data_IF_972915891129
#
_entry.id   IF_972915891129
#
_cell.length_a   1.000
_cell.length_b   1.000
_cell.length_c   1.000
_cell.angle_alpha   90.00
_cell.angle_beta   90.00
_cell.angle_gamma   90.00
#
_symmetry.space_group_name_H-M   'P 1'
#
loop_
_entity.id
_entity.type
_entity.pdbx_description
1 polymer ?
#
# COMPACT_ATOMS: atom_id res chain seq x y z
N UNK A 1 12.02 19.57 11.01
CA UNK A 1 10.95 19.94 10.79
C UNK A 1 11.38 21.49 10.05
N UNK A 2 12.05 21.99 11.11
CA UNK A 2 13.55 23.18 11.07
C UNK A 2 13.70 23.60 9.98
N UNK A 3 14.28 22.96 8.94
CA UNK A 3 14.98 23.64 7.73
C UNK A 3 13.53 24.01 7.16
N UNK A 4 12.40 23.31 7.43
CA UNK A 4 11.84 23.63 5.65
C UNK A 4 10.82 25.42 6.49
N UNK A 5 11.24 25.32 8.25
CA UNK A 5 10.79 26.30 9.04
C UNK A 5 11.84 27.51 8.53
N UNK A 6 13.44 27.51 8.19
CA UNK A 6 13.76 28.34 7.81
C UNK A 6 13.70 28.45 6.50
N UNK A 7 13.48 28.06 5.81
CA UNK A 7 13.30 28.05 4.47
C UNK A 7 12.12 29.07 4.11
N UNK A 8 11.04 28.87 5.47
CA UNK A 8 9.83 30.23 5.41
C UNK A 8 8.55 29.56 4.54
N UNK A 9 8.08 28.21 4.60
CA UNK A 9 7.08 27.74 4.65
C UNK A 9 5.54 28.15 5.43
N UNK A 10 4.45 28.42 4.76
CA UNK A 10 3.81 28.54 5.77
C UNK A 10 2.70 27.46 6.22
N UNK A 11 2.98 25.84 5.39
CA UNK A 11 2.20 24.87 6.10
C UNK A 11 3.10 23.82 5.72
N UNK A 12 3.52 22.99 6.50
CA UNK A 12 3.85 21.91 6.62
C UNK A 12 2.87 20.55 6.45
N UNK A 13 3.21 19.84 5.92
CA UNK A 13 2.66 18.29 5.78
C UNK A 13 3.41 17.00 6.51
N UNK A 14 2.67 16.77 7.04
CA UNK A 14 3.32 15.12 7.79
C UNK A 14 3.11 14.03 7.86
N UNK A 15 2.71 12.99 6.93
CA UNK A 15 1.80 11.54 7.34
C UNK A 15 3.01 10.56 7.83
N UNK A 16 3.91 10.97 8.96
CA UNK A 16 4.66 10.23 9.45
C UNK A 16 4.23 10.37 11.15
N UNK A 17 4.21 9.15 11.79
CA UNK A 17 4.30 9.54 13.19
C UNK A 17 4.33 8.18 14.07
N UNK A 18 4.70 8.35 15.57
CA UNK A 18 5.50 7.18 16.45
C UNK A 18 4.31 6.46 17.62
N UNK A 19 4.23 5.44 17.52
CA UNK A 19 3.02 4.89 18.18
C UNK A 19 3.65 4.57 19.56
N UNK A 20 2.54 5.14 20.78
CA UNK A 20 2.94 5.03 22.21
C UNK A 20 4.27 5.84 22.55
N UNK A 21 5.16 6.63 21.84
CA UNK A 21 5.75 7.52 22.17
C UNK A 21 5.77 8.63 23.78
N UNK A 22 6.13 8.86 24.59
CA UNK A 22 5.83 10.32 24.88
C UNK A 22 6.22 11.68 24.23
N UNK A 23 5.51 12.75 24.75
CA UNK A 23 5.56 13.68 23.87
C UNK A 23 6.78 14.67 23.73
N UNK A 24 7.74 14.41 25.11
CA UNK A 24 9.06 14.88 25.01
C UNK A 24 10.08 13.60 24.57
N UNK A 25 9.79 13.24 23.59
CA UNK A 25 10.46 11.68 23.10
C UNK A 25 10.24 11.80 21.43
N UNK A 26 9.18 12.33 21.24
CA UNK A 26 8.39 12.20 19.63
C UNK A 26 8.98 13.39 18.62
N UNK A 27 9.81 13.28 17.91
CA UNK A 27 10.03 13.75 17.09
C UNK A 27 9.06 14.59 16.10
N UNK A 28 8.07 14.39 15.86
CA UNK A 28 7.07 15.00 15.26
C UNK A 28 6.11 16.18 16.13
N UNK A 29 6.14 15.75 17.23
CA UNK A 29 5.48 16.68 18.44
C UNK A 29 6.68 17.76 18.81
N UNK A 30 8.03 17.33 19.30
CA UNK A 30 8.88 18.58 19.44
C UNK A 30 9.30 19.84 17.86
N UNK A 31 9.37 18.72 16.67
CA UNK A 31 9.58 19.99 15.73
C UNK A 31 8.48 20.36 15.12
N UNK A 32 7.10 19.81 15.44
CA UNK A 32 5.80 20.55 15.24
C UNK A 32 5.62 21.65 16.27
N UNK A 33 6.32 22.11 17.02
CA UNK A 33 6.13 22.59 18.27
C UNK A 33 6.87 24.21 17.96
N UNK A 34 8.47 23.95 17.66
CA UNK A 34 9.15 25.01 17.14
C UNK A 34 8.31 25.45 15.88
N UNK A 35 7.97 24.52 15.10
CA UNK A 35 7.24 25.09 13.83
C UNK A 35 5.79 26.34 14.17
N UNK A 36 4.86 25.84 15.33
CA UNK A 36 3.98 26.47 15.39
C UNK A 36 4.45 28.01 16.47
N UNK A 37 5.56 27.87 17.09
CA UNK A 37 5.96 28.80 17.67
C UNK A 37 6.61 29.89 16.27
N UNK A 38 6.33 29.53 14.78
CA UNK A 38 7.50 30.55 14.00
C UNK A 38 6.28 30.93 13.31
N UNK A 39 4.78 30.44 13.55
CA UNK A 39 3.22 30.55 12.98
C UNK A 39 2.69 29.64 11.70
N UNK A 40 3.77 28.72 11.34
CA UNK A 40 3.97 27.56 9.99
C UNK A 40 3.10 26.28 10.80
N UNK A 41 1.98 26.24 10.00
CA UNK A 41 0.95 25.55 10.50
C UNK A 41 1.19 23.97 9.91
N UNK A 42 0.86 22.92 10.98
CA UNK A 42 1.40 21.78 10.79
C UNK A 42 -0.09 20.71 10.64
N UNK A 43 -0.09 19.86 9.58
CA UNK A 43 -1.14 18.67 9.11
C UNK A 43 -0.27 18.14 9.43
N UNK A 44 -0.93 16.48 10.46
CA UNK A 44 -0.41 15.26 10.22
C UNK A 44 -1.47 14.07 9.97
N UNK A 45 -1.20 12.91 9.93
CA UNK A 45 -2.17 12.03 10.10
C UNK A 45 -2.42 11.16 11.42
N UNK A 46 -3.61 10.81 11.44
CA UNK A 46 -3.70 10.19 13.39
C UNK A 46 -3.26 9.09 12.67
N UNK A 47 -2.90 8.67 12.02
CA UNK A 47 -2.59 6.58 11.92
C UNK A 47 -3.38 5.68 11.61
N UNK A 48 -2.66 4.47 11.68
CA UNK A 48 -3.37 3.60 10.69
C UNK A 48 -3.55 2.58 11.66
N UNK A 49 -3.86 2.66 12.97
CA UNK A 49 -3.75 1.72 14.05
C UNK A 49 -5.23 1.48 14.28
N UNK A 50 -6.48 1.91 13.95
CA UNK A 50 -7.58 1.55 13.99
C UNK A 50 -8.39 0.34 14.06
N UNK A 51 -9.41 -0.10 14.08
CA UNK A 51 -10.50 1.07 14.79
C UNK A 51 -10.27 1.21 16.04
N UNK A 52 -9.94 0.68 16.97
CA UNK A 52 -9.29 0.76 18.67
C UNK A 52 -9.53 1.76 19.41
N UNK A 53 -10.18 2.14 19.98
CA UNK A 53 -10.06 3.74 21.02
C UNK A 53 -8.41 4.17 21.12
N UNK A 54 -8.42 5.32 21.70
CA UNK A 54 -6.90 5.43 21.78
C UNK A 54 -5.07 5.27 20.91
N UNK A 55 -5.95 4.45 19.80
CA UNK A 55 -4.95 4.08 18.91
C UNK A 55 -4.37 5.39 17.77
N UNK A 56 -4.51 6.80 17.95
CA UNK A 56 -3.91 7.66 17.18
C UNK A 56 -2.41 8.20 18.07
N UNK A 57 -1.61 8.38 16.60
CA UNK A 57 -0.63 9.28 17.04
C UNK A 57 -0.61 10.82 16.71
N UNK A 58 0.58 11.28 17.23
CA UNK A 58 0.34 13.15 16.39
C UNK A 58 -0.90 13.92 16.69
N UNK A 59 -1.52 13.20 18.32
CA UNK A 59 -2.11 13.93 19.04
C UNK A 59 -2.01 15.18 19.96
N UNK A 60 -1.34 15.66 19.30
CA UNK A 60 -0.58 17.01 19.87
C UNK A 60 -1.54 18.54 19.61
N UNK A 61 -1.46 18.91 20.92
CA UNK A 61 -2.77 20.54 20.59
C UNK A 61 -2.38 21.30 19.87
N UNK A 62 -0.72 21.31 19.47
CA UNK A 62 -0.76 22.20 18.19
C UNK A 62 -0.46 21.72 16.72
N UNK A 63 -1.00 20.81 16.52
CA UNK A 63 -1.43 19.68 15.06
C UNK A 63 -2.69 19.87 14.69
N UNK A 64 -2.71 19.76 13.49
CA UNK A 64 -4.04 19.60 13.09
C UNK A 64 -4.08 17.81 12.32
N UNK A 65 -4.48 16.97 13.56
CA UNK A 65 -4.17 15.54 13.16
C UNK A 65 -5.53 14.73 12.64
N UNK A 66 -5.31 13.98 11.30
CA UNK A 66 -6.44 14.32 10.05
C UNK A 66 -6.38 13.01 10.42
N UNK A 67 -7.66 12.69 10.59
CA UNK A 67 -8.50 10.73 10.34
C UNK A 67 -8.76 10.33 8.67
N UNK A 68 -8.42 9.11 8.40
CA UNK A 68 -9.08 8.89 7.03
C UNK A 68 -10.34 8.31 6.78
N UNK A 69 -10.82 9.09 5.40
CA UNK A 69 -12.39 8.60 5.29
C UNK A 69 -12.47 7.89 3.47
N UNK A 70 -13.65 7.09 3.74
CA UNK A 70 -13.33 7.01 2.13
C UNK A 70 -14.36 8.01 1.16
N UNK A 71 -13.80 7.92 0.26
CA UNK A 71 -14.43 8.94 -0.63
C UNK A 71 -16.05 8.19 -1.95
N UNK A 72 -16.81 9.23 -2.37
CA UNK A 72 -18.19 8.76 -3.30
C UNK A 72 -17.30 7.65 -4.43
N UNK A 73 -16.83 6.58 -4.28
CA UNK A 73 -16.23 6.24 -5.13
C UNK A 73 -15.81 4.25 -4.99
N UNK A 74 -15.85 3.56 -5.84
CA UNK A 74 -15.75 1.69 -5.61
C UNK A 74 -15.01 1.40 -6.68
N UNK A 75 -14.00 0.86 -6.44
CA UNK A 75 -13.19 0.35 -8.02
C UNK A 75 -13.73 -1.58 -7.89
N UNK A 76 -14.15 -1.59 -9.24
CA UNK A 76 -14.96 -2.86 -8.94
C UNK A 76 -15.29 -3.83 -10.65
N UNK A 77 -15.39 -5.49 -10.42
CA UNK A 77 -15.96 -5.91 -11.63
C UNK A 77 -17.07 -6.49 -11.76
N UNK A 78 -17.60 -6.05 -12.83
CA UNK A 78 -18.91 -7.06 -12.90
C UNK A 78 -18.96 -8.26 -13.84
N UNK A 79 -19.05 -9.20 -12.49
CA UNK A 79 -19.71 -10.45 -12.91
C UNK A 79 -20.91 -10.71 -13.97
N UNK A 80 -20.93 -11.32 -14.81
CA UNK A 80 -21.97 -11.86 -15.68
C UNK A 80 -21.99 -13.32 -15.82
N UNK A 81 -22.94 -14.13 -15.24
CA UNK A 81 -23.52 -15.06 -14.94
C UNK A 81 -24.10 -15.47 -16.46
N UNK A 82 -24.14 -16.79 -16.92
CA UNK A 82 -24.64 -17.38 -18.39
C UNK A 82 -25.88 -17.38 -18.47
N UNK A 83 -26.98 -16.93 -17.31
CA UNK A 83 -28.07 -16.59 -17.15
C UNK A 83 -28.25 -15.11 -17.42
N UNK A 84 -27.27 -14.42 -17.60
CA UNK A 84 -27.57 -13.05 -17.99
C UNK A 84 -27.77 -12.06 -17.07
N UNK A 85 -27.93 -12.64 -15.51
CA UNK A 85 -27.82 -12.04 -14.46
C UNK A 85 -25.91 -11.57 -14.28
N UNK A 86 -26.53 -10.27 -13.32
CA UNK A 86 -25.24 -9.18 -13.50
C UNK A 86 -24.94 -9.09 -11.93
N UNK A 87 -23.70 -9.21 -11.15
CA UNK A 87 -23.39 -9.41 -9.98
C UNK A 87 -22.04 -7.96 -9.98
N UNK A 88 -22.25 -7.04 -9.61
CA UNK A 88 -21.46 -6.04 -9.07
C UNK A 88 -20.58 -6.60 -7.99
N UNK A 89 -19.21 -6.57 -8.14
CA UNK A 89 -18.03 -6.89 -6.92
C UNK A 89 -17.33 -6.06 -6.75
N UNK A 90 -16.40 -6.07 -6.25
CA UNK A 90 -15.24 -5.41 -6.13
C UNK A 90 -13.81 -5.69 -6.60
N UNK A 91 -13.19 -5.01 -6.86
CA UNK A 91 -11.52 -5.98 -6.94
C UNK A 91 -10.55 -4.22 -7.35
N UNK A 92 -9.42 -4.61 -7.53
CA UNK A 92 -8.11 -3.63 -8.01
C UNK A 92 -7.22 -4.31 -8.96
N UNK A 93 -7.93 -5.83 -9.49
CA UNK A 93 -7.04 -6.27 -10.58
C UNK A 93 -6.92 -5.44 -12.00
N UNK A 94 -5.68 -5.71 -12.22
CA UNK A 94 -5.08 -4.00 -13.24
C UNK A 94 -5.18 -4.53 -14.51
N UNK A 95 -5.46 -5.77 -14.86
CA UNK A 95 -5.10 -6.11 -16.81
C UNK A 95 -6.04 -5.96 -17.39
N UNK A 96 -6.16 -5.58 -18.59
CA UNK A 96 -6.80 -5.23 -19.89
C UNK A 96 -7.65 -6.61 -20.13
N UNK A 97 -8.47 -7.77 -19.50
CA UNK A 97 -8.87 -8.84 -20.23
C UNK A 97 -10.26 -9.26 -19.76
N UNK A 98 -11.46 -9.12 -20.18
CA UNK A 98 -12.72 -9.77 -19.87
C UNK A 98 -12.27 -11.42 -19.82
N UNK A 99 -12.52 -11.80 -19.21
CA UNK A 99 -12.84 -13.33 -18.48
C UNK A 99 -13.63 -14.06 -19.45
N UNK A 100 -14.07 -14.84 -20.29
CA UNK A 100 -15.42 -14.16 -21.05
C UNK A 100 -15.43 -16.33 -21.10
N UNK A 101 -16.94 -16.12 -20.42
CA UNK A 101 -17.44 -17.58 -20.59
C UNK A 101 -16.36 -18.42 -19.89
N UNK A 102 -15.61 -18.49 -18.73
CA UNK A 102 -14.74 -19.49 -18.06
C UNK A 102 -15.99 -20.41 -17.38
N UNK A 103 -15.40 -21.63 -17.18
CA UNK A 103 -16.16 -22.59 -16.35
C UNK A 103 -16.42 -21.83 -14.70
N UNK A 104 -17.60 -21.77 -14.10
CA UNK A 104 -17.95 -21.59 -12.63
C UNK A 104 -17.90 -22.34 -11.87
N UNK A 105 -16.78 -22.63 -10.95
CA UNK A 105 -16.83 -23.91 -10.03
C UNK A 105 -16.88 -23.92 -8.66
N UNK A 106 -17.88 -24.62 -7.97
CA UNK A 106 -18.52 -24.42 -6.74
C UNK A 106 -17.82 -25.76 -6.31
N UNK A 107 -17.28 -26.08 -5.21
CA UNK A 107 -17.29 -27.42 -4.29
C UNK A 107 -17.09 -27.34 -3.25
N UNK A 108 -17.85 -27.27 -2.40
CA UNK A 108 -18.32 -27.02 -0.72
C UNK A 108 -17.23 -27.13 0.32
N UNK A 109 -16.09 -28.48 -0.38
CA UNK A 109 -14.93 -29.24 0.22
C UNK A 109 -13.91 -27.90 0.01
N UNK A 110 -13.79 -27.28 -1.56
CA UNK A 110 -12.94 -26.91 -1.77
C UNK A 110 -12.94 -25.09 -1.29
N UNK A 111 -14.22 -24.78 -1.07
CA UNK A 111 -14.67 -23.41 -0.79
C UNK A 111 -14.13 -22.47 0.31
N UNK A 112 -13.28 -23.39 0.75
CA UNK A 112 -12.71 -22.44 1.67
C UNK A 112 -10.96 -21.77 1.08
N UNK A 113 -11.07 -22.44 -0.07
CA UNK A 113 -9.49 -21.70 -0.72
C UNK A 113 -8.22 -22.07 0.21
N UNK A 114 -7.76 -23.20 1.12
CA UNK A 114 -7.40 -23.23 1.75
C UNK A 114 -5.78 -24.04 1.14
N UNK A 115 -5.84 -24.39 0.16
CA UNK A 115 -4.73 -25.22 -0.21
C UNK A 115 -4.80 -25.11 -1.81
N UNK A 116 -3.32 -24.56 -2.70
CA UNK A 116 -3.76 -24.17 -4.15
C UNK A 116 -3.16 -25.48 -4.69
N UNK A 117 -3.32 -26.40 -4.02
CA UNK A 117 -2.43 -27.88 -5.15
C UNK A 117 -3.95 -28.44 -5.17
N UNK A 118 -4.98 -28.90 -4.26
CA UNK A 118 -6.74 -28.48 -4.38
C UNK A 118 -6.98 -27.83 -5.10
N UNK A 119 -7.01 -26.93 -5.51
CA UNK A 119 -7.00 -26.20 -6.23
C UNK A 119 -7.07 -26.50 -7.91
N UNK A 120 -5.74 -26.17 -7.89
CA UNK A 120 -5.43 -26.35 -9.10
C UNK A 120 -5.28 -27.78 -10.18
N UNK A 121 -5.76 -28.64 -8.61
CA UNK A 121 -6.38 -30.45 -9.51
C UNK A 121 -7.61 -30.42 -10.04
N UNK A 122 -8.66 -29.35 -9.27
CA UNK A 122 -9.65 -29.32 -9.47
C UNK A 122 -10.87 -28.04 -9.89
N UNK A 123 -10.29 -26.92 -9.92
CA UNK A 123 -10.39 -25.57 -10.57
C UNK A 123 -9.77 -24.83 -11.74
N UNK A 124 -8.42 -25.84 -12.22
CA UNK A 124 -7.89 -25.66 -13.29
C UNK A 124 -8.46 -24.84 -14.48
N UNK A 125 -8.33 -24.02 -14.93
CA UNK A 125 -8.69 -22.83 -16.48
C UNK A 125 -10.17 -22.48 -16.23
N UNK A 126 -11.14 -22.20 -14.68
CA UNK A 126 -11.82 -21.66 -14.81
C UNK A 126 -11.86 -20.92 -13.27
N UNK A 127 -13.33 -20.40 -12.82
CA UNK A 127 -13.10 -19.38 -11.70
C UNK A 127 -13.93 -19.95 -10.73
N UNK A 128 -13.27 -20.02 -9.61
CA UNK A 128 -13.54 -20.89 -8.06
C UNK A 128 -14.37 -19.52 -7.07
N UNK A 129 -15.14 -20.38 -6.46
CA UNK A 129 -16.01 -19.80 -5.39
C UNK A 129 -15.17 -19.80 -4.13
N UNK A 130 -14.72 -18.71 -3.38
CA UNK A 130 -14.45 -19.12 -1.93
C UNK A 130 -15.84 -18.42 -1.03
N UNK A 131 -15.88 -19.35 0.13
CA UNK A 131 -16.49 -18.62 1.02
C UNK A 131 -16.12 -18.50 2.14
N UNK A 132 -16.66 -17.90 3.00
CA UNK A 132 -16.16 -16.83 4.49
C UNK A 132 -15.39 -18.82 4.90
N UNK A 133 -14.46 -18.14 6.07
CA UNK A 133 -14.27 -19.40 6.87
C UNK A 133 -12.50 -19.42 6.67
N UNK A 134 -11.71 -19.00 6.17
CA UNK A 134 -10.52 -18.58 6.13
C UNK A 134 -9.62 -17.29 6.15
N UNK A 135 -8.43 -16.97 6.25
CA UNK A 135 -7.80 -15.72 6.23
C UNK A 135 -8.17 -15.17 4.44
N UNK A 136 -8.50 -13.97 4.59
CA UNK A 136 -8.77 -13.17 2.87
C UNK A 136 -6.95 -13.29 2.10
N UNK A 137 -6.08 -13.10 2.90
CA UNK A 137 -4.64 -13.13 2.40
C UNK A 137 -4.48 -14.24 1.74
N UNK A 138 -4.56 -15.39 2.43
CA UNK A 138 -4.28 -16.85 1.98
C UNK A 138 -5.45 -17.22 1.20
N UNK A 139 -6.24 -17.02 1.04
CA UNK A 139 -7.08 -17.28 0.00
C UNK A 139 -6.69 -16.87 -1.48
N UNK A 140 -6.43 -15.30 -1.48
CA UNK A 140 -5.52 -14.25 -2.47
C UNK A 140 -4.68 -15.63 -2.56
N UNK A 141 -3.36 -15.53 -1.97
CA UNK A 141 -2.46 -16.49 -2.37
C UNK A 141 -3.14 -18.14 -2.91
N UNK A 142 -3.23 -18.38 -2.37
CA UNK A 142 -3.75 -20.42 -2.72
C UNK A 142 -4.56 -20.02 -4.24
N UNK A 143 -5.43 -18.77 -4.60
CA UNK A 143 -5.60 -18.74 -5.79
C UNK A 143 -4.59 -18.57 -7.02
N UNK A 144 -4.31 -17.54 -6.46
CA UNK A 144 -2.59 -16.98 -7.10
C UNK A 144 -1.59 -18.22 -6.97
N UNK A 145 -1.27 -18.98 -6.51
CA UNK A 145 -0.22 -20.44 -6.90
C UNK A 145 -0.98 -20.97 -7.02
N UNK A 146 -2.16 -21.45 -7.69
CA UNK A 146 -3.18 -22.34 -8.63
C UNK A 146 -3.06 -21.86 -10.26
N UNK A 147 -3.68 -23.34 -10.56
CA UNK A 147 -4.31 -23.49 -11.87
C UNK A 147 -5.59 -22.82 -12.20
N UNK A 148 -6.10 -22.51 -11.02
CA UNK A 148 -7.52 -21.38 -11.65
C UNK A 148 -7.32 -20.40 -12.31
N UNK A 149 -7.88 -20.04 -13.20
CA UNK A 149 -7.83 -18.45 -14.09
C UNK A 149 -8.60 -17.20 -13.18
N UNK A 150 -8.93 -17.56 -12.18
CA UNK A 150 -9.74 -16.49 -11.49
C UNK A 150 -10.67 -16.94 -10.22
N UNK A 151 -10.82 -16.20 -9.03
CA UNK A 151 -12.00 -16.37 -8.26
C UNK A 151 -12.60 -15.18 -7.74
N UNK A 152 -13.79 -15.82 -6.88
CA UNK A 152 -15.34 -15.14 -6.70
C UNK A 152 -14.65 -15.22 -4.74
N UNK A 153 -14.37 -14.27 -4.44
CA UNK A 153 -14.11 -14.22 -3.04
C UNK A 153 -15.64 -13.93 -2.05
N UNK A 154 -15.81 -14.83 -0.99
CA UNK A 154 -17.26 -13.83 -0.24
C UNK A 154 -16.65 -12.97 0.88
N UNK A 155 -16.61 -12.28 0.96
CA UNK A 155 -16.22 -10.82 2.11
C UNK A 155 -17.35 -10.13 2.40
N UNK A 156 -17.43 -9.99 3.91
CA UNK A 156 -18.40 -8.68 4.41
C UNK A 156 -17.62 -8.00 4.93
N UNK A 157 -15.59 -8.64 5.06
CA UNK A 157 -14.90 -7.62 6.16
C UNK A 157 -14.83 -6.45 5.20
N UNK A 158 -14.75 -5.09 6.18
CA UNK A 158 -14.66 -3.82 5.50
C UNK A 158 -13.35 -3.78 5.31
N UNK A 159 -12.46 -4.07 5.86
CA UNK A 159 -10.81 -4.01 5.57
C UNK A 159 -10.22 -4.84 4.15
N UNK A 160 -11.26 -6.31 3.70
CA UNK A 160 -11.37 -6.48 2.23
C UNK A 160 -11.25 -5.29 1.12
N UNK A 161 -11.56 -4.12 1.44
CA UNK A 161 -11.88 -3.14 0.21
C UNK A 161 -11.20 -1.99 0.82
N UNK A 162 -10.15 -2.45 1.39
CA UNK A 162 -9.04 -1.40 1.23
C UNK A 162 -7.25 -2.48 1.14
N UNK A 163 -7.68 -3.53 1.16
CA UNK A 163 -6.51 -4.53 0.53
C UNK A 163 -6.45 -4.45 -0.84
N UNK A 164 -5.39 -3.21 -0.94
CA UNK A 164 -4.36 -3.19 -1.83
C UNK A 164 -3.43 -4.09 -2.48
N UNK A 165 -3.07 -5.07 -1.47
CA UNK A 165 -2.00 -5.95 -1.99
C UNK A 165 -2.12 -6.71 -3.31
N UNK A 166 -1.17 -6.23 -4.07
CA UNK A 166 -0.99 -6.57 -5.78
C UNK A 166 -2.13 -7.74 -6.05
N UNK A 167 -2.95 -7.83 -6.72
CA UNK A 167 -3.76 -9.32 -7.23
C UNK A 167 -3.58 -9.51 -8.58
N UNK A 168 -2.34 -10.42 -8.07
CA UNK A 168 -1.54 -11.21 -9.34
C UNK A 168 -2.50 -12.20 -10.23
N UNK A 169 -3.67 -12.34 -9.61
CA UNK A 169 -4.69 -12.96 -10.51
C UNK A 169 -6.08 -12.27 -10.07
N UNK A 170 -7.03 -12.96 -11.12
CA UNK A 170 -8.55 -12.27 -11.62
C UNK A 170 -9.54 -12.60 -10.55
N UNK A 171 -9.26 -11.81 -9.45
CA UNK A 171 -10.15 -12.14 -8.11
C UNK A 171 -11.45 -10.48 -8.09
N UNK A 172 -12.40 -10.88 -7.77
CA UNK A 172 -13.58 -10.28 -7.38
C UNK A 172 -13.91 -10.75 -6.40
N UNK A 173 -14.30 -9.05 -4.84
CA UNK A 173 -15.01 -10.05 -3.66
C UNK A 173 -16.42 -9.78 -3.97
N UNK A 174 -17.37 -10.43 -3.59
CA UNK A 174 -18.63 -9.94 -3.32
C UNK A 174 -18.89 -10.00 -1.72
N UNK A 175 -20.27 -9.36 -1.51
CA UNK A 175 -20.76 -9.39 -0.45
C UNK A 175 -21.85 -11.14 -0.06
N UNK A 176 -21.88 -11.32 1.21
CA UNK A 176 -22.29 -12.65 1.77
C UNK A 176 -23.98 -12.49 1.23
N UNK A 177 -24.72 -11.42 1.14
CA UNK A 177 -26.01 -10.95 0.62
C UNK A 177 -26.05 -11.33 -0.99
N UNK A 178 -25.34 -11.19 -1.63
CA UNK A 178 -25.22 -11.48 -3.31
C UNK A 178 -24.71 -12.96 -3.27
N UNK A 179 -23.67 -13.83 -2.34
CA UNK A 179 -23.64 -15.12 -2.80
C UNK A 179 -24.53 -15.99 -2.66
N UNK A 180 -25.59 -15.78 -1.80
CA UNK A 180 -26.33 -17.47 -2.22
C UNK A 180 -27.30 -17.50 -3.86
N UNK A 181 -27.01 -16.43 -4.33
CA UNK A 181 -27.75 -16.26 -6.00
C UNK A 181 -26.91 -17.17 -6.66
N UNK A 182 -25.48 -16.50 -6.25
CA UNK A 182 -23.92 -17.62 -6.99
C UNK A 182 -23.72 -18.44 -7.13
N UNK A 183 -24.22 -19.37 -5.73
CA UNK A 183 -24.06 -20.34 -5.41
C UNK A 183 -25.01 -21.45 -6.02
N UNK A 184 -26.28 -21.05 -5.67
CA UNK A 184 -27.53 -21.34 -6.51
C UNK A 184 -27.17 -21.84 -8.34
N UNK A 185 -26.63 -20.70 -8.48
CA UNK A 185 -26.84 -20.59 -10.28
C UNK A 185 -25.26 -21.62 -10.36
N UNK A 186 -24.07 -21.64 -9.55
CA UNK A 186 -23.00 -22.72 -9.71
C UNK A 186 -23.59 -24.07 -9.47
N UNK A 187 -24.56 -24.63 -8.37
CA UNK A 187 -25.15 -25.79 -8.01
C UNK A 187 -25.91 -26.32 -8.99
N UNK A 188 -26.94 -25.20 -9.39
CA UNK A 188 -27.64 -25.79 -10.48
C UNK A 188 -27.99 -25.67 -12.12
N UNK A 189 -26.73 -25.06 -12.53
CA UNK A 189 -26.40 -24.84 -14.23
C UNK A 189 -25.56 -26.33 -14.39
N UNK A 190 -26.11 -27.03 -15.17
CA UNK A 190 -25.15 -27.76 -15.99
C UNK A 190 -24.50 -26.81 -17.37
N UNK A 191 -23.21 -27.55 -16.77
CA UNK A 191 -21.55 -26.28 -17.17
C UNK A 191 -21.89 -24.83 -17.01
N UNK A 192 -21.96 -24.03 -15.66
CA UNK A 192 -22.38 -23.09 -15.85
C UNK A 192 -21.16 -22.25 -15.69
N UNK A 193 -20.88 -21.11 -16.22
CA UNK A 193 -19.85 -20.07 -17.03
C UNK A 193 -20.44 -18.64 -16.49
N UNK A 194 -19.15 -18.33 -15.79
CA UNK A 194 -19.65 -16.73 -15.63
C UNK A 194 -18.49 -15.76 -16.86
N UNK A 195 -18.36 -14.57 -16.88
CA UNK A 195 -17.31 -13.74 -17.80
C UNK A 195 -17.37 -12.57 -16.30
N UNK A 196 -16.18 -11.73 -16.60
CA UNK A 196 -15.78 -10.50 -15.15
C UNK A 196 -15.29 -9.81 -15.90
N UNK A 197 -15.71 -8.20 -16.19
CA UNK A 197 -15.13 -7.59 -16.67
C UNK A 197 -14.46 -6.26 -15.66
N UNK A 198 -13.27 -6.03 -15.45
CA UNK A 198 -12.01 -5.44 -14.58
C UNK A 198 -12.29 -3.94 -14.76
N UNK A 199 -11.37 -3.37 -14.19
CA UNK A 199 -10.78 -2.05 -14.29
C UNK A 199 -12.05 -1.05 -14.15
N UNK A 200 -13.65 -1.11 -13.68
CA UNK A 200 -14.79 -0.36 -13.47
C UNK A 200 -14.16 0.47 -12.09
N UNK A 201 -14.72 1.49 -12.50
CA UNK A 201 -15.22 2.87 -11.61
C UNK A 201 -16.37 3.04 -11.40
N UNK A 202 -17.07 2.80 -9.90
CA UNK A 202 -18.02 3.22 -9.81
C UNK A 202 -18.27 4.33 -9.02
N UNK A 203 -19.41 5.52 -8.93
CA UNK A 203 -19.29 6.69 -8.52
C UNK A 203 -20.59 6.86 -7.78
N UNK A 204 -20.77 7.84 -7.25
CA UNK A 204 -22.12 7.81 -6.07
C UNK A 204 -22.41 6.98 -4.94
N UNK A 205 -21.42 6.24 -4.59
CA UNK A 205 -21.13 5.55 -3.60
C UNK A 205 -21.97 5.82 -2.19
N UNK A 206 -22.50 4.90 -1.64
CA UNK A 206 -22.99 5.17 -0.18
C UNK A 206 -23.56 3.83 1.21
N UNK A 207 -23.38 4.14 2.29
CA UNK A 207 -23.07 5.90 2.51
C UNK A 207 -21.49 6.17 2.73
N UNK A 208 -21.13 7.65 2.26
CA UNK A 208 -20.14 8.38 2.33
C UNK A 208 -19.79 9.47 2.29
N UNK A 209 -19.35 10.27 3.05
CA UNK A 209 -17.61 9.47 3.22
C UNK A 209 -18.19 8.48 4.67
N UNK A 210 -17.24 7.39 4.48
CA UNK A 210 -17.25 6.36 6.23
C UNK A 210 -15.88 6.77 6.89
N UNK A 211 -15.64 6.87 7.95
CA UNK A 211 -14.37 6.79 8.72
C UNK A 211 -14.02 5.70 8.23
N UNK A 212 -11.76 5.53 7.52
CA UNK A 212 -11.59 4.15 7.35
C UNK A 212 -11.79 3.05 8.79
N UNK A 213 -11.65 2.01 8.35
CA UNK A 213 -11.64 0.71 9.25
C UNK A 213 -9.96 1.45 9.67
N UNK A 214 -8.89 1.18 9.41
CA UNK A 214 -7.81 1.52 9.65
C UNK A 214 -7.46 2.99 10.37
N UNK A 215 -8.28 3.80 10.11
CA UNK A 215 -8.01 5.23 10.88
C UNK A 215 -7.52 5.28 12.50
N UNK A 216 -6.41 5.54 13.08
CA UNK A 216 -6.57 5.62 14.47
C UNK A 216 -7.63 6.40 15.22
N UNK A 217 -8.32 6.21 16.36
CA UNK A 217 -9.08 6.74 16.79
C UNK A 217 -8.45 7.39 18.16
N UNK A 218 -9.21 8.45 18.59
CA UNK A 218 -8.86 8.74 19.58
C UNK A 218 -9.47 8.29 21.26
N UNK A 219 -9.66 8.70 22.44
CA UNK A 219 -8.91 10.40 23.23
C UNK A 219 -7.15 10.19 22.27
N UNK A 220 -6.46 11.56 22.92
CA UNK A 220 -4.97 10.97 22.50
C UNK A 220 -4.54 10.52 23.73
N UNK A 221 -3.50 10.08 23.63
CA UNK A 221 -2.68 9.30 24.57
C UNK A 221 -1.75 10.56 25.40
N UNK A 222 -1.74 11.12 24.72
CA UNK A 222 -0.30 12.68 25.19
C UNK A 222 -1.11 13.56 25.50
N UNK A 223 -2.20 14.01 25.57
CA UNK A 223 -3.34 14.88 26.19
C UNK A 223 -4.48 14.56 26.00
N UNK A 224 -5.75 13.99 26.72
CA UNK A 224 -6.90 12.77 26.26
C UNK A 224 -8.15 14.13 26.35
N UNK A 225 -7.71 15.37 27.23
CA UNK A 225 -8.61 16.28 27.74
C UNK A 225 -8.74 17.61 26.39
N UNK A 226 -8.29 17.05 25.22
CA UNK A 226 -8.21 17.67 23.70
C UNK A 226 -8.61 16.18 22.77
N UNK A 227 -9.68 16.65 22.20
CA UNK A 227 -10.62 15.84 21.50
C UNK A 227 -9.64 15.62 19.92
N UNK A 228 -9.31 14.43 19.47
CA UNK A 228 -8.61 14.21 18.19
C UNK A 228 -9.27 13.02 17.97
N UNK A 229 -9.13 12.45 16.76
CA UNK A 229 -8.35 13.53 15.36
C UNK A 229 -9.44 14.90 15.04
N UNK A 230 -8.69 15.94 15.09
CA UNK A 230 -9.57 17.10 14.96
C UNK A 230 -10.58 17.27 13.72
N UNK A 231 -10.76 16.46 12.36
CA UNK A 231 -11.10 16.30 11.44
C UNK A 231 -10.71 14.92 10.57
N UNK A 232 -11.78 14.70 9.35
CA UNK A 232 -11.58 13.74 8.45
C UNK A 232 -11.53 14.28 7.29
N UNK A 233 -10.35 13.50 6.18
CA UNK A 233 -10.40 14.20 5.10
C UNK A 233 -10.15 12.83 3.58
N UNK A 234 -10.54 12.56 3.00
CA UNK A 234 -10.54 11.54 1.54
C UNK A 234 -8.56 11.13 2.09
N UNK A 235 -8.84 9.89 2.27
CA UNK A 235 -7.74 8.93 3.00
C UNK A 235 -7.47 7.19 1.77
N UNK A 236 -9.02 6.81 1.99
CA UNK A 236 -8.92 5.37 1.10
C UNK A 236 -8.55 6.03 -0.27
N UNK A 237 -7.59 4.76 -0.91
CA UNK A 237 -7.18 4.53 -2.37
C UNK A 237 -7.42 6.25 -3.38
N UNK A 238 -6.10 7.14 -3.04
CA UNK A 238 -6.35 8.49 -3.80
C UNK A 238 -5.79 8.86 -4.82
N UNK A 239 -4.33 9.96 -5.12
CA UNK A 239 -3.50 9.57 -6.00
C UNK A 239 -2.57 10.83 -5.78
N UNK A 240 -1.24 10.34 -5.83
CA UNK A 240 0.49 11.10 -5.58
C UNK A 240 1.60 11.01 -6.53
N UNK A 241 2.93 10.34 -6.53
CA UNK A 241 3.84 9.70 -6.96
C UNK A 241 4.75 8.73 -7.48
N UNK A 242 4.90 7.59 -8.24
CA UNK A 242 6.04 6.02 -8.32
C UNK A 242 7.05 6.17 -8.95
N UNK A 243 7.61 4.40 -9.29
CA UNK A 243 8.66 4.07 -9.82
C UNK A 243 9.04 2.81 -10.41
N UNK A 244 9.65 2.52 -11.38
CA UNK A 244 9.54 1.08 -11.87
C UNK A 244 11.31 0.21 -12.53
N UNK A 245 12.44 -0.39 -11.64
CA UNK A 245 13.15 -0.98 -12.74
C UNK A 245 14.31 -1.35 -13.54
N UNK A 246 15.44 -2.33 -13.31
CA UNK A 246 16.72 -2.60 -13.42
C UNK A 246 18.16 -1.72 -13.10
N UNK A 247 19.19 -2.72 -12.31
CA UNK A 247 20.27 -2.14 -11.49
C UNK A 247 21.47 -1.49 -11.74
N UNK A 248 21.06 -0.06 -12.22
CA UNK A 248 21.79 0.83 -12.76
C UNK A 248 23.39 0.70 -11.72
N UNK A 249 23.45 0.22 -10.69
CA UNK A 249 24.82 0.62 -9.65
C UNK A 249 25.95 -0.45 -10.25
N UNK A 250 26.51 -1.07 -11.31
CA UNK A 250 27.22 -1.83 -11.63
C UNK A 250 27.88 -1.25 -12.95
N UNK A 251 27.12 -0.33 -13.64
CA UNK A 251 26.69 0.40 -14.70
C UNK A 251 28.09 1.45 -14.44
N UNK A 252 27.55 2.09 -13.57
CA UNK A 252 28.05 3.57 -13.04
C UNK A 252 29.56 2.70 -12.24
N UNK A 253 29.64 2.09 -11.53
CA UNK A 253 31.40 1.77 -11.32
C UNK A 253 32.33 1.16 -12.11
N UNK A 254 31.62 0.89 -13.38
CA UNK A 254 32.33 0.40 -14.59
C UNK A 254 33.33 1.94 -15.23
N UNK A 255 32.22 2.82 -15.00
CA UNK A 255 32.49 4.29 -15.90
C UNK A 255 32.91 5.25 -15.12
N UNK A 256 33.14 5.02 -13.92
CA UNK A 256 33.50 6.05 -12.55
C UNK A 256 34.03 4.91 -11.70
N UNK A 257 35.54 4.25 -12.03
CA UNK A 257 36.08 3.08 -11.09
C UNK A 257 36.56 4.15 -9.91
N UNK A 258 36.76 5.30 -9.14
CA UNK A 258 36.95 5.81 -8.03
C UNK A 258 36.11 5.96 -7.32
N UNK A 259 34.80 5.79 -7.60
CA UNK A 259 33.69 5.82 -6.88
C UNK A 259 33.20 5.25 -5.86
N UNK A 260 32.79 5.87 -4.52
CA UNK A 260 32.42 4.70 -3.85
C UNK A 260 31.05 4.19 -3.45
N UNK A 261 30.73 2.66 -3.11
CA UNK A 261 29.23 2.23 -3.01
C UNK A 261 28.28 3.26 -2.52
N UNK A 262 28.59 4.53 -1.26
CA UNK A 262 27.60 5.39 -1.02
C UNK A 262 27.17 6.48 -2.29
N UNK A 263 28.66 7.05 -2.82
CA UNK A 263 28.62 7.56 -4.55
C UNK A 263 27.45 7.09 -5.63
N UNK A 264 27.87 5.63 -5.78
CA UNK A 264 27.01 4.99 -6.69
C UNK A 264 25.71 4.97 -6.68
N UNK A 265 24.99 4.77 -4.85
CA UNK A 265 23.56 4.62 -4.77
C UNK A 265 23.33 6.33 -4.41
N UNK A 266 23.79 7.25 -4.00
CA UNK A 266 23.36 8.79 -4.50
C UNK A 266 23.49 8.97 -5.84
N UNK A 267 24.28 8.83 -6.79
CA UNK A 267 23.95 9.11 -8.30
C UNK A 267 22.58 8.18 -8.77
N UNK A 268 22.90 7.39 -8.76
CA UNK A 268 21.38 6.37 -8.97
C UNK A 268 20.16 7.09 -8.19
N UNK A 269 20.08 7.34 -6.89
CA UNK A 269 19.07 8.29 -6.35
C UNK A 269 18.96 9.83 -7.00
N UNK A 270 19.75 10.80 -7.07
CA UNK A 270 19.47 12.25 -7.58
C UNK A 270 19.39 12.12 -9.08
N UNK A 271 19.85 11.18 -9.93
CA UNK A 271 19.35 11.57 -11.38
C UNK A 271 18.43 10.54 -11.73
N UNK A 272 17.71 9.60 -10.60
CA UNK A 272 16.47 9.02 -11.09
C UNK A 272 15.51 10.09 -11.32
N UNK A 273 14.13 9.48 -12.43
CA UNK A 273 13.39 10.15 -13.50
C UNK A 273 11.92 9.47 -12.36
N UNK A 274 11.39 10.87 -11.74
CA UNK A 274 10.10 10.39 -11.11
C UNK A 274 9.16 10.64 -11.98
N UNK A 275 9.09 10.21 -13.73
CA UNK A 275 8.34 10.02 -14.37
C UNK A 275 8.21 8.92 -15.22
N UNK A 276 7.24 8.37 -16.30
CA UNK A 276 7.15 7.35 -16.36
C UNK A 276 6.85 6.88 -18.30
N UNK A 277 6.67 6.49 -18.84
CA UNK A 277 6.95 6.56 -20.48
C UNK A 277 6.11 7.55 -21.19
N UNK A 278 5.18 7.31 -20.65
CA UNK A 278 4.32 9.21 -21.01
C UNK A 278 4.43 10.37 -20.24
N UNK A 279 6.22 10.28 -19.29
CA UNK A 279 5.90 12.01 -19.23
C UNK A 279 5.34 12.26 -17.95
N UNK A 280 4.23 11.88 -16.95
CA UNK A 280 3.49 11.65 -15.80
C UNK A 280 4.46 11.09 -15.14
N UNK A 281 4.35 11.85 -13.38
CA UNK A 281 4.78 11.23 -12.28
C UNK A 281 4.20 9.33 -12.38
N UNK A 282 5.56 7.99 -11.97
CA UNK A 282 4.44 6.51 -12.52
C UNK A 282 3.94 6.76 -11.10
N UNK A 283 2.73 5.55 -11.56
CA UNK A 283 1.93 5.12 -10.84
C UNK A 283 2.47 3.30 -9.98
N UNK A 284 1.57 3.56 -8.93
CA UNK A 284 1.52 2.58 -7.67
C UNK A 284 0.55 1.68 -7.86
N UNK A 285 0.74 0.61 -8.24
CA UNK A 285 -0.29 -0.77 -9.13
C UNK A 285 -0.78 -1.25 -7.60
N UNK A 286 -0.07 -1.39 -6.47
CA UNK A 286 -0.88 -1.43 -5.19
C UNK A 286 -1.97 -0.37 -4.95
N UNK A 287 -1.88 0.27 -4.66
CA UNK A 287 -2.80 1.41 -4.46
C UNK A 287 -3.75 1.99 -5.55
N UNK A 288 -4.55 1.10 -6.29
CA UNK A 288 -5.35 1.77 -7.50
C UNK A 288 -4.67 2.50 -8.56
N UNK A 289 -3.23 2.36 -8.62
CA UNK A 289 -2.60 3.68 -9.65
C UNK A 289 -3.29 4.47 -9.08
N UNK A 290 -3.39 5.28 -8.37
CA UNK A 290 -2.62 6.22 -7.16
C UNK A 290 -0.71 6.19 -8.05
N UNK A 291 -0.78 8.07 -8.22
CA UNK A 291 0.89 7.77 -7.34
C UNK A 291 1.10 7.75 -6.23
N UNK A 292 2.58 7.05 -6.61
CA UNK A 292 3.13 6.54 -5.25
C UNK A 292 3.04 7.88 -4.06
N UNK A 293 4.50 8.05 -2.97
CA UNK A 293 4.88 8.82 -2.56
C UNK A 293 6.42 8.65 -2.63
N UNK A 294 6.99 9.51 -1.93
CA UNK A 294 9.22 9.32 -1.93
C UNK A 294 9.14 8.08 -0.91
N UNK A 295 8.33 7.95 0.16
CA UNK A 295 8.54 6.20 0.94
C UNK A 295 8.97 4.57 -0.01
N UNK A 296 7.46 4.68 -1.03
CA UNK A 296 7.17 4.35 -1.52
C UNK A 296 7.81 3.71 -2.89
N UNK A 297 8.55 4.17 -3.61
CA UNK A 297 9.32 4.64 -5.39
C UNK A 297 10.35 4.83 -4.87
N UNK A 298 11.06 5.16 -3.68
CA UNK A 298 12.36 6.02 -3.31
C UNK A 298 12.64 7.19 -3.82
N UNK A 299 13.63 7.55 -5.20
CA UNK A 299 13.71 8.94 -5.73
C UNK A 299 13.35 9.23 -7.05
N UNK A 300 13.11 7.85 -8.14
CA UNK A 300 12.78 7.70 -9.53
C UNK A 300 12.95 6.67 -10.56
N UNK A 301 12.05 6.54 -11.32
CA UNK A 301 12.97 5.39 -12.13
C UNK A 301 14.15 5.48 -12.35
N UNK A 302 15.25 3.96 -12.44
CA UNK A 302 16.17 4.57 -12.52
C UNK A 302 16.72 4.90 -13.84
N UNK A 303 17.95 5.81 -13.96
CA UNK A 303 18.18 5.95 -15.49
C UNK A 303 19.48 6.43 -15.55
N UNK A 304 19.84 5.05 -16.38
CA UNK A 304 21.14 4.94 -16.33
C UNK A 304 21.92 5.75 -16.78
N UNK A 305 20.96 6.80 -18.07
CA UNK A 305 22.05 7.65 -18.84
C UNK A 305 22.58 9.07 -18.30
N UNK A 306 21.31 9.25 -17.61
CA UNK A 306 21.49 10.43 -16.42
C UNK A 306 22.40 10.33 -15.45
N UNK A 307 22.49 9.12 -14.88
CA UNK A 307 23.41 8.33 -13.81
C UNK A 307 24.98 8.26 -13.83
N UNK A 308 25.03 8.53 -15.22
CA UNK A 308 26.37 8.31 -15.94
C UNK A 308 26.78 9.83 -15.57
N UNK A 309 26.29 11.03 -16.09
CA UNK A 309 27.29 12.34 -15.35
C UNK A 309 26.24 13.50 -14.42
N UNK A 310 26.44 13.14 -13.50
CA UNK A 310 25.38 13.48 -12.47
C UNK A 310 25.66 15.11 -11.58
N UNK A 311 26.60 15.39 -11.76
CA UNK A 311 27.38 16.66 -12.01
C UNK A 311 28.02 17.02 -9.97
N UNK A 312 27.20 16.18 -9.26
CA UNK A 312 27.41 16.11 -7.84
C UNK A 312 26.95 14.86 -7.53
N UNK A 313 27.60 14.76 -6.30
CA UNK A 313 27.74 13.33 -5.55
C UNK A 313 28.15 13.55 -4.22
N UNK A 314 27.08 12.80 -3.41
CA UNK A 314 27.29 12.37 -2.02
C UNK A 314 27.71 11.47 -1.08
N UNK A 315 28.86 11.28 -1.01
CA UNK A 315 29.69 10.31 -0.84
C UNK A 315 29.79 10.12 0.63
N UNK A 316 30.35 8.68 0.92
CA UNK A 316 30.57 8.42 2.40
C UNK A 316 31.58 7.64 2.97
N UNK A 317 32.27 7.27 3.88
CA UNK A 317 33.51 6.33 4.23
C UNK A 317 33.05 5.08 4.47
N UNK A 318 33.80 4.47 5.38
CA UNK A 318 33.31 3.34 6.01
C UNK A 318 33.62 3.62 7.52
N UNK A 319 34.34 4.85 7.60
CA UNK A 319 34.78 5.26 9.24
C UNK A 319 33.25 5.98 9.38
N UNK A 320 32.42 6.59 8.63
CA UNK A 320 30.95 7.18 9.02
C UNK A 320 30.06 6.17 9.22
N UNK A 321 29.68 4.69 8.69
CA UNK A 321 28.96 3.59 8.78
C UNK A 321 29.72 3.14 10.16
N UNK A 322 30.89 3.14 10.35
CA UNK A 322 31.20 2.73 11.56
C UNK A 322 31.00 3.20 12.89
N UNK A 323 30.80 4.26 12.51
CA UNK A 323 30.38 5.43 13.65
C UNK A 323 28.65 5.28 14.26
N UNK A 324 28.35 5.06 12.80
CA UNK A 324 26.93 4.82 13.02
C UNK A 324 26.45 3.39 13.66
N UNK A 325 27.35 2.97 13.40
CA UNK A 325 26.60 1.08 13.76
C UNK A 325 27.34 0.91 15.66
N UNK A 326 28.28 2.19 15.87
CA UNK A 326 28.99 1.76 17.14
C UNK A 326 28.00 3.16 17.90
N UNK A 327 26.99 3.59 16.88
CA UNK A 327 26.08 4.70 17.84
C UNK A 327 24.77 3.79 18.11
N UNK A 328 24.87 2.33 17.46
CA UNK A 328 23.22 1.63 17.63
C UNK A 328 23.76 1.01 19.29
N UNK A 329 22.98 0.67 20.11
CA UNK A 329 23.23 0.02 21.26
C UNK A 329 22.94 -1.28 21.24
N UNK A 330 23.92 -1.92 20.88
CA UNK A 330 24.59 -3.37 20.11
C UNK A 330 25.62 -3.73 21.54
N UNK A 331 25.43 -4.92 22.08
CA UNK A 331 26.81 -4.95 22.84
C UNK A 331 27.69 -5.54 22.34
N UNK A 332 29.27 -5.60 22.56
CA UNK A 332 30.25 -5.72 22.06
C UNK A 332 30.77 -7.04 21.56
N UNK A 333 29.70 -7.72 21.84
CA UNK A 333 29.79 -9.37 21.14
C UNK A 333 29.32 -9.62 19.54
N UNK A 334 28.00 -8.40 19.87
CA UNK A 334 27.24 -8.04 18.66
C UNK A 334 28.02 -7.30 17.59
N UNK A 335 28.79 -5.98 18.00
CA UNK A 335 29.21 -5.69 17.20
C UNK A 335 30.82 -6.04 16.94
N UNK A 336 31.26 -7.22 17.40
CA UNK A 336 32.42 -7.83 16.72
C UNK A 336 32.06 -8.82 16.06
N UNK A 337 30.94 -9.73 15.85
CA UNK A 337 30.31 -9.97 14.91
C UNK A 337 30.21 -9.49 13.54
N UNK A 338 29.30 -8.10 13.63
CA UNK A 338 29.47 -7.60 12.53
C UNK A 338 30.74 -6.98 12.07
N UNK A 339 31.62 -6.51 13.35
CA UNK A 339 33.43 -6.05 12.16
C UNK A 339 33.89 -7.19 11.82
N UNK A 340 33.77 -9.00 12.23
CA UNK A 340 34.49 -9.78 11.45
C UNK A 340 34.40 -9.85 10.23
N UNK A 341 33.84 -9.31 9.47
CA UNK A 341 33.95 -8.90 7.46
C UNK A 341 34.96 -7.64 7.87
N UNK A 342 36.26 -7.86 8.27
CA UNK A 342 37.34 -6.66 8.77
C UNK A 342 38.50 -7.36 8.58
N UNK A 343 38.71 -7.44 7.03
CA UNK A 343 40.28 -7.19 6.57
C UNK A 343 39.74 -5.63 5.64
#
# INVERSE_FOLDING_TARGET
MDAAVGDGVDVISISLGSDNVPLYEDPVAIASFGAMEKGVFVSSSAGNRGPLPGSLHNGFSWVLTVGAGSVGRSFGGTLTLGNGETIRGWTLFPEQGPMTKLPFIYNKTLSRCDSSADLSAAAAGGIVICEKGYVFDHQISNVSYSNASGAIIISDDPNTFEYTKYYASPIVVISSGQAHALINYATKGVNPVASIHFQQTFLGTKPSPVAATYTSRGPSQSYPDILKPDLMAPGSLVLASWVPNQSVAALLKGAHPDWSPAAIRSVMMTTANPRDITGNRIRDEFVANELASLLAMGAGQVDPNRALNPGLVYDLSRHDYLNLICSMDLNSTQIKTNRQIEL
#
